data_IF_584063091093
#
_entry.id   IF_584063091093
#
_cell.length_a   1.000
_cell.length_b   1.000
_cell.length_c   1.000
_cell.angle_alpha   90.00
_cell.angle_beta   90.00
_cell.angle_gamma   90.00
#
_symmetry.space_group_name_H-M   'P 1'
#
loop_
_entity.id
_entity.type
_entity.pdbx_description
1 polymer ?
#
# COMPACT_ATOMS: atom_id res chain seq x y z
N UNK A 1 27.95 -23.41 -12.24
CA UNK A 1 26.94 -24.51 -11.17
C UNK A 1 26.36 -25.87 -12.08
N UNK A 2 26.98 -26.13 -13.27
CA UNK A 2 26.18 -27.25 -13.99
C UNK A 2 26.38 -28.53 -12.85
N UNK A 3 25.24 -29.04 -12.30
CA UNK A 3 24.92 -30.32 -11.87
C UNK A 3 24.78 -30.15 -10.23
N UNK A 4 24.93 -28.96 -9.86
CA UNK A 4 24.30 -28.12 -7.92
C UNK A 4 23.18 -28.04 -8.23
N UNK A 5 22.44 -28.70 -7.04
CA UNK A 5 21.06 -27.84 -6.73
C UNK A 5 21.28 -26.42 -5.82
N UNK A 6 20.68 -25.70 -6.85
CA UNK A 6 20.81 -24.14 -6.25
C UNK A 6 20.53 -23.76 -4.84
N UNK A 7 19.33 -24.14 -4.72
CA UNK A 7 18.53 -24.42 -3.12
C UNK A 7 19.60 -24.57 -2.28
N UNK A 8 20.43 -26.01 -2.33
CA UNK A 8 21.48 -26.19 -1.05
C UNK A 8 22.60 -25.14 -1.19
N UNK A 9 22.88 -24.37 -2.77
CA UNK A 9 24.14 -23.19 -2.30
C UNK A 9 22.98 -22.52 -1.56
N UNK A 10 22.24 -21.76 -1.88
CA UNK A 10 21.51 -20.44 -1.03
C UNK A 10 21.77 -21.16 0.10
N UNK A 11 21.13 -22.10 0.98
CA UNK A 11 21.09 -22.79 1.80
C UNK A 11 22.11 -22.77 2.77
N UNK A 12 23.17 -22.57 2.52
CA UNK A 12 24.91 -22.23 3.24
C UNK A 12 24.40 -20.71 3.69
N UNK A 13 24.06 -20.04 3.70
CA UNK A 13 23.74 -19.11 3.97
C UNK A 13 22.84 -19.07 5.08
N UNK A 14 21.89 -19.73 5.67
CA UNK A 14 20.86 -20.20 6.21
C UNK A 14 21.44 -20.00 7.51
N UNK A 15 22.65 -20.39 7.84
CA UNK A 15 23.52 -21.18 8.92
C UNK A 15 24.04 -19.79 10.17
N UNK A 16 23.85 -19.97 11.20
CA UNK A 16 24.27 -18.87 12.34
C UNK A 16 25.38 -18.35 11.46
N UNK A 17 26.61 -19.02 11.24
CA UNK A 17 27.94 -18.13 11.07
C UNK A 17 27.83 -17.39 10.09
N UNK A 18 27.01 -17.38 8.98
CA UNK A 18 26.56 -16.32 8.36
C UNK A 18 25.55 -15.17 7.99
N UNK A 19 24.46 -16.03 8.67
CA UNK A 19 23.18 -14.82 9.03
C UNK A 19 23.58 -13.97 9.52
N UNK A 20 24.25 -13.98 10.90
CA UNK A 20 24.56 -12.61 11.44
C UNK A 20 25.46 -11.93 10.87
N UNK A 21 26.44 -11.90 9.51
CA UNK A 21 27.13 -11.21 8.99
C UNK A 21 25.79 -10.19 8.23
N UNK A 22 25.03 -10.45 7.93
CA UNK A 22 24.16 -10.30 6.84
C UNK A 22 22.79 -9.29 7.91
N UNK A 23 22.98 -9.22 8.79
CA UNK A 23 21.64 -8.67 10.00
C UNK A 23 22.66 -7.24 10.12
N UNK A 24 24.17 -7.23 9.64
CA UNK A 24 24.83 -5.53 9.63
C UNK A 24 24.98 -5.03 8.53
N UNK A 25 24.55 -3.86 8.41
CA UNK A 25 24.91 -3.15 7.53
C UNK A 25 26.74 -3.33 6.58
N UNK A 26 26.93 -3.57 5.75
CA UNK A 26 27.97 -4.16 5.44
C UNK A 26 28.91 -5.26 5.52
N UNK A 27 28.29 -6.23 6.45
CA UNK A 27 28.62 -7.27 7.22
C UNK A 27 28.96 -7.96 6.28
N UNK A 28 29.22 -8.12 5.05
CA UNK A 28 28.67 -9.51 4.02
C UNK A 28 30.61 -9.15 3.77
N UNK A 29 31.15 -7.54 3.82
CA UNK A 29 32.44 -7.70 3.32
C UNK A 29 33.48 -8.96 4.70
N UNK A 30 33.34 -9.01 5.84
CA UNK A 30 34.15 -10.41 6.33
C UNK A 30 33.49 -11.97 5.93
N UNK A 31 32.79 -12.20 4.47
CA UNK A 31 32.61 -13.41 4.28
C UNK A 31 33.14 -13.61 3.16
N UNK A 32 33.82 -14.62 2.60
CA UNK A 32 34.56 -15.20 1.20
C UNK A 32 33.72 -14.38 0.16
N UNK A 33 34.43 -13.85 -0.50
CA UNK A 33 33.68 -12.98 -2.06
C UNK A 33 33.07 -13.86 -3.31
N UNK A 34 34.06 -15.16 -3.51
CA UNK A 34 33.84 -16.39 -4.02
C UNK A 34 32.54 -17.05 -3.77
N UNK A 35 32.77 -17.51 -2.26
CA UNK A 35 31.18 -17.78 -1.72
C UNK A 35 29.87 -17.30 -2.16
N UNK A 36 30.23 -16.18 -1.58
CA UNK A 36 29.26 -14.72 -1.67
C UNK A 36 29.04 -14.98 -3.16
N UNK A 37 29.59 -14.88 -4.14
CA UNK A 37 29.18 -14.72 -5.57
C UNK A 37 28.15 -16.03 -5.86
N UNK A 38 28.84 -17.13 -5.32
CA UNK A 38 28.38 -18.36 -5.78
C UNK A 38 26.82 -18.54 -5.24
N UNK A 39 26.84 -18.24 -3.58
CA UNK A 39 25.42 -18.78 -3.69
C UNK A 39 24.32 -17.36 -3.72
N UNK A 40 24.98 -15.80 -3.96
CA UNK A 40 24.22 -15.22 -4.86
C UNK A 40 23.74 -15.56 -6.02
N UNK A 41 24.29 -15.90 -7.03
CA UNK A 41 23.75 -16.62 -8.42
C UNK A 41 23.00 -17.84 -8.10
N UNK A 42 23.24 -18.70 -7.10
CA UNK A 42 22.31 -19.69 -6.72
C UNK A 42 20.83 -18.81 -6.29
N UNK A 43 20.92 -18.34 -5.47
CA UNK A 43 19.67 -17.22 -4.89
C UNK A 43 18.97 -16.82 -6.49
N UNK A 44 19.63 -16.64 -7.38
CA UNK A 44 19.08 -15.60 -8.57
C UNK A 44 18.72 -17.21 -9.41
N UNK A 45 19.30 -17.96 -9.41
CA UNK A 45 18.50 -19.33 -9.99
C UNK A 45 17.09 -19.90 -9.71
N UNK A 46 17.31 -20.08 -8.30
CA UNK A 46 16.46 -20.56 -7.31
C UNK A 46 14.85 -19.22 -8.07
N UNK A 47 15.05 -17.92 -7.57
CA UNK A 47 14.04 -16.98 -8.21
C UNK A 47 13.59 -16.65 -9.36
N UNK A 48 14.72 -17.33 -10.54
CA UNK A 48 14.40 -17.10 -12.12
C UNK A 48 13.45 -18.87 -11.98
N UNK A 49 13.69 -19.27 -11.64
CA UNK A 49 12.79 -21.15 -11.46
C UNK A 49 11.49 -21.05 -10.76
N UNK A 50 11.62 -20.27 -10.68
CA UNK A 50 10.18 -20.15 -9.75
C UNK A 50 8.70 -19.68 -10.13
N UNK A 51 7.98 -20.00 -10.34
CA UNK A 51 6.69 -19.78 -11.39
C UNK A 51 5.96 -18.30 -10.72
N UNK A 52 6.55 -17.55 -10.88
CA UNK A 52 5.97 -16.22 -10.45
C UNK A 52 4.67 -15.82 -11.03
N UNK A 53 4.21 -15.85 -12.02
CA UNK A 53 2.86 -16.31 -12.40
C UNK A 53 1.71 -16.61 -11.87
N UNK A 54 2.49 -18.30 -11.83
CA UNK A 54 1.18 -18.61 -10.97
C UNK A 54 1.00 -18.59 -9.35
N UNK A 55 2.55 -17.82 -8.93
CA UNK A 55 1.99 -17.16 -7.58
C UNK A 55 1.56 -16.36 -7.17
N UNK A 56 1.25 -15.36 -8.28
CA UNK A 56 0.78 -14.15 -8.39
C UNK A 56 -1.04 -13.89 -9.07
N UNK A 57 -0.95 -15.01 -9.59
CA UNK A 57 -2.27 -15.43 -9.90
C UNK A 57 -3.49 -15.89 -8.61
N UNK A 58 -2.38 -16.72 -7.60
CA UNK A 58 -2.95 -17.33 -6.77
C UNK A 58 -3.17 -16.18 -5.56
N UNK A 59 -2.14 -15.58 -5.05
CA UNK A 59 -1.98 -14.65 -4.25
C UNK A 59 -2.63 -13.35 -4.63
N UNK A 60 -2.49 -12.54 -5.26
CA UNK A 60 -3.12 -11.39 -5.98
C UNK A 60 -4.30 -11.53 -6.18
N UNK A 61 -4.45 -12.35 -7.08
CA UNK A 61 -5.79 -12.35 -8.27
C UNK A 61 -6.52 -13.19 -7.44
N UNK A 62 -6.35 -14.03 -6.44
CA UNK A 62 -7.52 -14.79 -5.62
C UNK A 62 -7.69 -15.95 -6.40
N UNK A 63 -7.30 -16.25 -7.71
CA UNK A 63 -7.49 -17.65 -8.38
C UNK A 63 -6.87 -18.82 -7.60
N UNK A 64 -7.82 -19.69 -7.79
CA UNK A 64 -7.11 -21.17 -7.64
C UNK A 64 -7.77 -21.96 -8.56
N UNK A 65 -6.66 -22.96 -8.80
CA UNK A 65 -7.63 -24.17 -10.01
C UNK A 65 -8.18 -24.77 -8.98
N UNK A 66 -8.77 -25.84 -9.16
CA UNK A 66 -9.57 -27.25 -8.18
C UNK A 66 -8.39 -28.37 -7.93
N UNK A 67 -8.11 -28.30 -6.74
CA UNK A 67 -6.78 -29.16 -6.58
C UNK A 67 -5.39 -28.45 -6.81
N UNK A 68 -5.77 -27.44 -6.89
CA UNK A 68 -4.13 -26.52 -6.94
C UNK A 68 -3.55 -26.81 -5.54
N UNK A 69 -2.17 -26.67 -5.27
CA UNK A 69 -1.66 -26.41 -4.02
C UNK A 69 -1.21 -24.99 -4.04
N UNK A 70 -1.05 -24.65 -2.63
CA UNK A 70 -0.67 -23.48 -2.44
C UNK A 70 0.58 -22.98 -2.75
N UNK A 71 1.30 -22.45 -3.63
CA UNK A 71 2.69 -21.94 -4.15
C UNK A 71 3.12 -20.96 -2.97
N UNK A 72 4.09 -20.85 -2.51
CA UNK A 72 4.89 -20.90 -1.29
C UNK A 72 6.31 -20.17 -2.03
N UNK A 73 6.59 -18.75 -1.83
CA UNK A 73 7.61 -17.82 -2.21
C UNK A 73 8.98 -18.87 -1.83
N UNK A 74 10.09 -18.84 -2.57
CA UNK A 74 10.93 -19.94 -2.12
C UNK A 74 12.14 -18.95 -0.82
N UNK A 75 11.72 -20.13 0.24
CA UNK A 75 12.67 -20.09 1.26
C UNK A 75 14.60 -19.41 1.25
N UNK A 76 14.81 -18.33 1.10
CA UNK A 76 15.81 -17.95 0.56
C UNK A 76 16.62 -17.00 1.78
N UNK A 77 17.92 -17.36 1.97
CA UNK A 77 18.61 -16.74 3.13
C UNK A 77 18.46 -15.06 2.95
N UNK A 78 18.40 -14.85 4.14
CA UNK A 78 18.61 -13.20 4.49
C UNK A 78 19.70 -12.79 3.58
N UNK A 79 18.87 -11.22 2.72
CA UNK A 79 20.13 -10.76 1.81
C UNK A 79 21.03 -10.01 2.80
N UNK A 80 21.73 -9.92 2.15
CA UNK A 80 23.34 -8.75 2.34
C UNK A 80 22.71 -7.79 2.92
N UNK A 81 22.66 -6.86 4.01
CA UNK A 81 22.67 -5.30 4.23
C UNK A 81 23.76 -4.37 3.96
N UNK A 82 23.47 -3.35 3.03
CA UNK A 82 22.24 -2.54 3.23
C UNK A 82 21.22 -2.90 2.27
N UNK A 83 21.15 -4.19 1.03
CA UNK A 83 20.49 -4.08 0.12
C UNK A 83 19.23 -4.24 0.59
N UNK A 84 18.20 -4.74 0.22
CA UNK A 84 17.05 -5.16 0.14
C UNK A 84 16.13 -6.32 -0.27
N UNK A 85 17.07 -7.08 -1.18
CA UNK A 85 16.81 -8.57 -1.82
C UNK A 85 18.24 -8.83 -2.23
N UNK A 86 17.86 -10.19 -2.52
CA UNK A 86 18.77 -11.13 -3.23
C UNK A 86 19.58 -10.49 -4.54
N UNK A 87 18.94 -10.40 -5.65
CA UNK A 87 18.78 -9.16 -6.71
C UNK A 87 19.36 -8.09 -6.39
N UNK A 88 19.25 -7.11 -5.80
CA UNK A 88 19.37 -5.81 -5.39
C UNK A 88 21.27 -5.98 -4.96
N UNK A 89 21.66 -7.14 -4.33
CA UNK A 89 22.72 -7.49 -3.82
C UNK A 89 23.97 -7.77 -4.85
N UNK A 90 23.29 -8.73 -5.59
CA UNK A 90 23.86 -9.61 -6.90
C UNK A 90 24.37 -8.48 -7.54
N UNK A 91 23.20 -7.61 -8.58
CA UNK A 91 23.44 -6.61 -9.58
C UNK A 91 24.49 -5.13 -9.06
N UNK A 92 23.98 -5.21 -7.59
CA UNK A 92 25.12 -3.62 -7.13
C UNK A 92 26.71 -3.82 -6.33
N UNK A 93 26.70 -5.77 -6.35
CA UNK A 93 27.82 -5.71 -5.71
C UNK A 93 28.68 -7.12 -6.93
N UNK A 94 27.87 -7.27 -7.73
CA UNK A 94 28.71 -8.11 -8.40
C UNK A 94 28.20 -8.22 -9.74
N UNK A 95 26.94 -7.26 -10.04
CA UNK A 95 26.32 -7.44 -11.65
C UNK A 95 26.75 -5.70 -12.01
N UNK A 96 26.28 -4.94 -13.06
CA UNK A 96 26.52 -4.19 -14.05
C UNK A 96 26.17 -2.95 -12.97
N UNK A 97 25.92 -2.57 -12.26
CA UNK A 97 25.41 -2.24 -11.24
C UNK A 97 26.62 -1.72 -10.29
N UNK A 98 27.68 -2.43 -10.02
CA UNK A 98 28.62 -2.27 -9.23
C UNK A 98 29.48 -0.98 -9.80
N UNK A 99 29.92 -0.47 -8.13
CA UNK A 99 30.54 1.13 -8.27
C UNK A 99 28.98 1.80 -8.30
N UNK A 100 28.08 1.57 -8.27
CA UNK A 100 27.05 3.19 -8.00
C UNK A 100 26.73 2.69 -6.53
N UNK A 101 26.30 4.15 -6.59
CA UNK A 101 25.75 4.58 -4.79
C UNK A 101 24.59 3.48 -4.65
N UNK A 102 24.25 3.30 -3.34
CA UNK A 102 23.10 2.16 -3.31
C UNK A 102 21.97 3.03 -2.17
N UNK A 103 21.00 3.70 -2.78
CA UNK A 103 19.83 3.95 -2.12
C UNK A 103 20.51 5.54 -1.59
N UNK A 104 21.05 6.59 -2.43
CA UNK A 104 21.99 7.27 -1.46
C UNK A 104 20.70 8.87 -1.15
N UNK A 105 20.91 9.12 -0.14
CA UNK A 105 19.72 9.80 0.63
C UNK A 105 19.91 11.05 0.20
N UNK A 106 20.79 11.63 -0.33
CA UNK A 106 20.53 12.88 -1.06
C UNK A 106 19.63 12.82 -2.27
N UNK A 107 19.24 11.97 -3.00
CA UNK A 107 18.72 11.48 -3.72
C UNK A 107 16.88 11.54 -3.67
N UNK A 108 16.17 11.93 -2.55
CA UNK A 108 15.26 11.66 -2.56
C UNK A 108 14.28 12.39 -3.33
N UNK A 109 13.66 12.05 -3.95
CA UNK A 109 12.91 12.96 -5.04
C UNK A 109 11.27 13.17 -4.56
N UNK A 110 10.64 13.75 -4.43
CA UNK A 110 9.34 14.29 -4.11
C UNK A 110 8.13 13.92 -5.44
N UNK A 111 7.39 13.47 -4.55
CA UNK A 111 5.93 12.70 -5.96
C UNK A 111 4.78 13.01 -5.08
N UNK A 112 3.48 13.60 -6.14
CA UNK A 112 2.41 13.91 -5.28
C UNK A 112 1.45 12.89 -6.61
N UNK A 113 0.31 12.21 -5.26
CA UNK A 113 -0.90 11.78 -6.05
C UNK A 113 -1.93 12.23 -5.86
N UNK A 114 -2.82 13.22 -6.46
CA UNK A 114 -3.93 13.21 -6.78
C UNK A 114 -5.53 12.33 -6.22
N UNK A 115 -5.98 12.73 -5.24
CA UNK A 115 -7.27 11.86 -5.01
C UNK A 115 -8.61 12.67 -4.89
N UNK A 116 -9.66 12.62 -5.68
CA UNK A 116 -10.73 12.87 -4.86
C UNK A 116 -11.69 11.84 -4.47
N UNK A 117 -12.64 12.72 -3.53
CA UNK A 117 -13.47 12.17 -2.43
C UNK A 117 -15.18 11.96 -3.17
N UNK A 118 -15.79 11.08 -3.56
CA UNK A 118 -16.88 11.66 -3.88
C UNK A 118 -17.71 10.98 -2.87
N UNK A 119 -18.21 11.64 -1.87
CA UNK A 119 -19.64 10.69 -0.70
C UNK A 119 -20.72 10.38 -0.93
N UNK A 120 -21.45 9.18 -0.74
CA UNK A 120 -22.51 8.50 -1.08
C UNK A 120 -23.75 9.37 -1.20
N UNK A 121 -23.80 10.04 0.11
CA UNK A 121 -24.92 11.42 0.36
C UNK A 121 -24.35 12.44 0.99
N UNK A 122 -24.66 13.99 0.60
CA UNK A 122 -24.83 14.69 1.33
C UNK A 122 -25.53 15.09 2.63
N UNK A 123 -25.84 16.09 3.95
CA UNK A 123 -26.85 16.42 4.88
C UNK A 123 -27.42 17.57 4.36
N UNK A 124 -28.69 17.77 3.79
CA UNK A 124 -29.49 18.57 3.28
C UNK A 124 -29.52 20.07 4.09
N UNK A 125 -28.69 19.60 5.17
CA UNK A 125 -28.84 20.95 6.33
C UNK A 125 -27.54 21.45 6.52
N UNK A 126 -26.94 20.32 6.54
CA UNK A 126 -25.01 20.91 6.53
C UNK A 126 -24.86 20.47 5.47
N UNK A 127 -23.98 20.67 4.27
CA UNK A 127 -22.96 20.06 3.41
C UNK A 127 -21.88 19.70 3.62
N UNK A 128 -21.49 19.83 4.69
CA UNK A 128 -20.16 19.38 5.58
C UNK A 128 -20.37 18.42 6.17
N UNK A 129 -21.44 17.68 6.72
CA UNK A 129 -21.80 16.46 7.24
C UNK A 129 -21.85 15.66 5.65
N UNK A 130 -21.75 14.21 6.06
CA UNK A 130 -21.50 13.26 4.65
C UNK A 130 -21.97 12.05 5.25
N UNK A 131 -22.70 11.26 4.59
CA UNK A 131 -22.93 9.31 5.01
C UNK A 131 -22.18 8.58 3.94
N UNK A 132 -21.97 7.72 4.63
CA UNK A 132 -21.56 6.69 3.69
C UNK A 132 -21.77 5.22 3.99
N UNK A 133 -22.67 5.06 3.17
CA UNK A 133 -22.78 3.36 2.73
C UNK A 133 -21.80 2.27 2.88
N UNK A 134 -21.61 1.77 4.33
CA UNK A 134 -20.28 0.61 4.45
C UNK A 134 -20.66 -1.07 4.48
N UNK A 135 -20.74 -1.75 3.73
CA UNK A 135 -20.32 -3.28 4.24
C UNK A 135 -18.75 -3.67 4.83
N UNK A 136 -17.85 -3.27 4.46
CA UNK A 136 -16.19 -3.22 5.19
C UNK A 136 -15.16 -2.09 4.31
N UNK A 137 -14.49 -1.61 5.46
CA UNK A 137 -13.43 -1.08 4.86
C UNK A 137 -12.59 -1.91 5.14
N UNK A 138 -11.92 -2.07 3.68
CA UNK A 138 -11.00 -3.46 3.03
C UNK A 138 -9.92 -3.51 3.41
N UNK A 139 -9.24 -1.87 3.13
CA UNK A 139 -7.84 -1.70 2.91
C UNK A 139 -7.49 -0.66 3.67
N UNK A 140 -6.31 -0.71 4.34
CA UNK A 140 -5.61 0.80 5.22
C UNK A 140 -5.74 2.05 3.89
N UNK A 141 -6.03 1.83 2.81
CA UNK A 141 -5.80 3.11 1.85
C UNK A 141 -7.31 3.54 1.92
N UNK A 142 -8.51 2.61 1.68
CA UNK A 142 -10.21 3.68 2.10
C UNK A 142 -9.33 3.59 3.46
N UNK A 143 -9.21 3.24 4.32
CA UNK A 143 -9.45 3.58 5.69
C UNK A 143 -8.55 5.05 5.79
N UNK A 144 -7.42 5.07 5.52
CA UNK A 144 -6.11 6.46 4.87
C UNK A 144 -7.62 7.72 4.25
N UNK A 145 -7.78 6.88 3.33
CA UNK A 145 -8.65 7.87 2.13
C UNK A 145 -10.15 8.83 3.44
N UNK A 146 -10.78 8.53 3.95
CA UNK A 146 -11.86 9.01 4.72
C UNK A 146 -10.86 9.59 6.00
N UNK A 147 -10.21 9.76 6.97
CA UNK A 147 -9.25 10.29 7.50
C UNK A 147 -8.49 11.47 6.64
N UNK A 148 -8.22 11.19 5.41
CA UNK A 148 -7.64 12.49 4.86
C UNK A 148 -8.68 13.37 4.33
N UNK A 149 -9.76 12.94 3.90
CA UNK A 149 -10.78 13.90 3.04
C UNK A 149 -11.71 14.20 4.45
N UNK A 150 -11.53 13.60 5.29
CA UNK A 150 -12.47 14.40 6.42
C UNK A 150 -11.49 15.64 6.79
N UNK A 151 -10.38 15.22 7.49
CA UNK A 151 -9.25 16.46 7.74
C UNK A 151 -8.72 17.64 6.66
N UNK A 152 -8.89 17.03 5.63
CA UNK A 152 -8.23 18.17 5.21
C UNK A 152 -9.10 19.41 3.80
N UNK A 153 -10.79 18.88 4.19
CA UNK A 153 -11.60 19.66 3.69
C UNK A 153 -12.75 20.16 4.65
N UNK A 154 -12.66 19.47 6.08
CA UNK A 154 -13.36 19.96 6.99
C UNK A 154 -14.70 19.36 7.07
N UNK A 155 -14.70 18.09 6.98
CA UNK A 155 -15.84 17.57 6.11
C UNK A 155 -16.31 16.38 7.67
N UNK A 156 -17.53 16.20 8.04
CA UNK A 156 -17.94 15.69 9.37
C UNK A 156 -18.41 13.76 8.25
N UNK A 157 -18.25 12.68 8.32
CA UNK A 157 -18.25 11.51 7.57
C UNK A 157 -19.15 10.87 8.88
N UNK A 158 -20.28 10.51 8.67
CA UNK A 158 -21.36 9.49 9.56
C UNK A 158 -21.23 8.24 8.50
N UNK A 159 -21.22 6.89 8.80
CA UNK A 159 -20.72 5.54 8.19
C UNK A 159 -22.16 4.59 8.38
N UNK A 160 -23.18 4.48 7.41
CA UNK A 160 -24.00 3.32 7.65
C UNK A 160 -23.93 2.25 7.52
N UNK A 161 -23.50 1.53 8.36
CA UNK A 161 -22.86 0.13 8.71
C UNK A 161 -23.83 -1.16 8.02
N UNK A 162 -23.59 -1.96 7.52
CA UNK A 162 -24.60 -2.96 7.06
C UNK A 162 -24.78 -3.71 7.92
N UNK A 163 -23.79 -4.37 8.67
CA UNK A 163 -23.31 -4.94 9.84
C UNK A 163 -22.75 -4.59 10.97
N UNK A 164 -23.00 -5.20 12.38
CA UNK A 164 -22.46 -5.28 13.89
C UNK A 164 -20.58 -5.61 13.93
N UNK A 165 -20.18 -5.22 14.18
CA UNK A 165 -18.84 -6.34 14.76
C UNK A 165 -17.79 -6.19 13.78
N UNK A 166 -18.01 -6.03 12.51
CA UNK A 166 -17.21 -6.68 11.35
C UNK A 166 -15.87 -6.29 11.73
N UNK A 167 -14.68 -7.24 11.94
CA UNK A 167 -13.65 -6.47 12.03
C UNK A 167 -13.08 -6.49 11.06
N UNK A 168 -12.27 -5.46 10.86
CA UNK A 168 -11.81 -4.73 10.06
C UNK A 168 -10.17 -5.54 9.25
N UNK A 169 -10.32 -6.28 7.76
CA UNK A 169 -8.71 -7.03 7.74
C UNK A 169 -8.08 -6.70 7.86
N UNK A 170 -7.68 -5.22 7.69
CA UNK A 170 -6.05 -4.63 7.76
C UNK A 170 -5.26 -5.01 9.26
N UNK A 171 -5.92 -4.99 10.35
CA UNK A 171 -5.14 -4.77 11.71
C UNK A 171 -5.28 -6.40 12.44
N UNK A 172 -3.72 -6.27 12.48
CA UNK A 172 -3.19 -7.74 13.45
C UNK A 172 -3.91 -7.59 14.56
N UNK A 173 -4.58 -8.78 14.86
CA UNK A 173 -5.25 -9.43 15.97
C UNK A 173 -4.33 -8.66 17.69
N UNK A 174 -4.75 -8.15 18.56
CA UNK A 174 -4.16 -7.67 19.79
C UNK A 174 -3.62 -9.18 20.56
N UNK A 175 -2.96 -9.14 21.55
CA UNK A 175 -2.65 -9.89 22.79
C UNK A 175 -3.65 -10.75 22.87
N UNK A 176 -4.56 -10.40 23.49
CA UNK A 176 -6.02 -10.90 24.15
C UNK A 176 -6.54 -11.97 23.14
N UNK A 177 -5.97 -11.48 21.53
CA UNK A 177 -7.29 -12.18 20.40
C UNK A 177 -7.84 -11.46 19.73
N UNK A 178 -8.44 -9.91 20.38
CA UNK A 178 -9.75 -9.89 20.22
C UNK A 178 -9.33 -8.69 18.78
N UNK A 179 -9.87 -8.20 17.67
CA UNK A 179 -9.73 -7.35 17.05
C UNK A 179 -10.41 -6.21 16.71
N UNK A 180 -9.88 -4.85 16.04
CA UNK A 180 -10.80 -3.95 15.82
C UNK A 180 -11.66 -4.15 15.16
N UNK A 181 -12.83 -3.21 16.06
CA UNK A 181 -14.16 -3.64 14.70
C UNK A 181 -14.15 -2.41 13.75
N UNK A 182 -15.01 -1.90 12.59
CA UNK A 182 -15.22 -0.82 11.83
C UNK A 182 -15.63 0.11 13.30
N UNK A 183 -16.91 -0.01 13.93
CA UNK A 183 -17.13 0.54 15.00
C UNK A 183 -15.77 1.24 15.58
N UNK A 184 -15.22 0.28 16.47
CA UNK A 184 -13.66 0.91 17.17
C UNK A 184 -13.24 1.64 16.44
N UNK A 185 -12.68 1.04 15.11
CA UNK A 185 -12.14 2.55 14.05
C UNK A 185 -13.03 3.50 14.10
N UNK A 186 -14.10 3.65 13.42
CA UNK A 186 -14.86 5.06 13.33
C UNK A 186 -14.51 5.70 14.40
N UNK A 187 -15.21 5.31 15.69
CA UNK A 187 -14.97 6.31 16.94
C UNK A 187 -13.37 6.67 17.53
N UNK A 188 -12.36 5.91 17.21
CA UNK A 188 -11.51 6.01 17.65
C UNK A 188 -10.74 7.28 16.53
N UNK A 189 -10.95 7.66 15.04
CA UNK A 189 -11.36 8.44 14.44
C UNK A 189 -11.83 9.66 14.45
N UNK A 190 -12.69 9.72 15.47
CA UNK A 190 -13.86 10.81 15.59
C UNK A 190 -14.94 10.90 14.61
N UNK A 191 -15.75 9.62 14.25
CA UNK A 191 -16.53 9.46 13.16
C UNK A 191 -17.59 8.88 13.86
N UNK A 192 -18.93 9.45 13.02
CA UNK A 192 -19.84 8.78 14.07
C UNK A 192 -20.41 7.82 12.94
N UNK A 193 -21.39 7.06 13.63
CA UNK A 193 -22.19 5.76 12.98
C UNK A 193 -23.31 5.13 13.16
N UNK A 194 -24.03 5.23 12.39
CA UNK A 194 -25.43 4.04 12.55
C UNK A 194 -25.52 2.82 11.57
N UNK A 195 -26.59 1.78 11.55
CA UNK A 195 -26.58 0.59 10.58
C UNK A 195 -27.59 0.94 10.62
N UNK A 196 -27.72 -0.18 8.97
CA UNK A 196 -28.83 0.46 8.14
C UNK A 196 -30.28 0.22 8.42
N UNK A 197 -31.28 0.79 7.96
CA UNK A 197 -32.54 1.10 8.95
C UNK A 197 -32.99 2.22 10.31
N UNK A 198 -31.56 2.62 10.77
CA UNK A 198 -30.95 3.52 12.16
C UNK A 198 -30.84 5.16 11.57
N UNK A 199 -31.20 5.27 10.05
CA UNK A 199 -30.78 6.49 9.57
C UNK A 199 -31.58 7.75 9.81
N UNK A 200 -32.77 7.32 10.06
CA UNK A 200 -33.66 8.15 10.49
C UNK A 200 -34.11 8.64 12.26
N UNK A 201 -33.22 7.81 12.76
CA UNK A 201 -32.86 7.50 13.89
C UNK A 201 -31.65 8.42 14.63
N UNK A 202 -30.90 8.61 13.75
CA UNK A 202 -30.06 8.72 13.97
C UNK A 202 -29.86 10.62 13.81
N UNK A 203 -31.15 10.87 12.87
CA UNK A 203 -31.65 11.93 12.50
C UNK A 203 -32.18 13.08 13.45
N UNK A 204 -32.74 11.97 14.37
CA UNK A 204 -33.11 13.00 15.16
C UNK A 204 -32.64 12.83 16.56
N UNK A 205 -31.22 12.70 16.85
CA UNK A 205 -30.42 12.31 17.96
C UNK A 205 -29.98 13.66 18.18
N UNK A 206 -29.68 13.62 19.33
CA UNK A 206 -29.14 15.05 19.86
C UNK A 206 -27.83 15.31 19.32
N UNK A 207 -26.82 14.49 18.76
CA UNK A 207 -25.81 14.72 18.33
C UNK A 207 -25.86 15.02 16.85
N UNK A 208 -26.94 14.31 15.97
CA UNK A 208 -27.05 14.91 14.64
C UNK A 208 -27.88 16.18 14.96
N UNK A 209 -28.09 16.78 16.30
CA UNK A 209 -28.41 17.97 16.10
C UNK A 209 -27.63 19.32 16.29
N UNK A 210 -26.74 18.51 16.99
CA UNK A 210 -25.10 19.31 17.65
C UNK A 210 -25.00 19.31 15.82
N UNK A 211 -24.40 18.23 15.41
CA UNK A 211 -23.58 17.99 14.20
C UNK A 211 -24.32 19.69 13.37
N UNK A 212 -25.29 19.16 12.82
CA UNK A 212 -26.38 20.58 11.77
C UNK A 212 -25.89 22.02 12.53
N UNK A 213 -25.66 22.36 13.79
CA UNK A 213 -25.98 23.40 14.57
C UNK A 213 -24.32 24.36 14.49
N UNK A 214 -23.33 22.99 14.34
CA UNK A 214 -21.98 23.38 15.18
C UNK A 214 -21.09 22.96 14.06
N UNK A 215 -20.88 21.81 13.36
CA UNK A 215 -20.17 21.19 12.69
C UNK A 215 -19.61 22.17 11.36
N UNK A 216 -18.69 22.87 11.64
CA UNK A 216 -18.17 24.03 10.43
C UNK A 216 -18.39 25.15 10.31
N UNK A 217 -19.06 25.72 11.97
CA UNK A 217 -19.47 26.52 11.81
C UNK A 217 -18.55 27.48 11.51
N UNK A 218 -19.42 28.78 11.21
CA UNK A 218 -18.55 29.64 10.31
C UNK A 218 -17.41 29.48 9.07
N UNK A 219 -17.66 28.17 8.88
CA UNK A 219 -16.64 27.97 7.54
C UNK A 219 -17.70 28.52 6.19
N UNK A 220 -17.54 28.63 4.69
CA UNK A 220 -18.55 28.77 3.95
C UNK A 220 -18.64 27.53 3.43
N UNK A 221 -19.78 27.01 2.49
CA UNK A 221 -20.51 25.96 2.65
C UNK A 221 -19.00 25.24 2.09
N UNK A 222 -19.01 23.75 0.99
CA UNK A 222 -18.42 22.69 0.81
C UNK A 222 -18.77 23.07 -0.62
N UNK A 223 -19.77 23.06 -1.13
CA UNK A 223 -19.81 23.76 -2.60
C UNK A 223 -19.14 24.41 -3.10
N UNK A 224 -19.42 26.27 -1.95
CA UNK A 224 -18.41 27.07 -2.31
C UNK A 224 -17.25 26.75 -2.23
N UNK A 225 -16.28 26.06 -1.38
CA UNK A 225 -14.86 26.08 -0.74
C UNK A 225 -14.68 25.51 -2.27
N UNK A 226 -15.65 24.20 -2.82
CA UNK A 226 -14.70 23.49 -3.74
C UNK A 226 -15.03 24.11 -5.27
N UNK A 227 -15.34 25.06 -5.34
CA UNK A 227 -15.80 26.37 -6.46
C UNK A 227 -14.56 26.59 -6.71
N UNK A 228 -14.51 27.30 -5.78
CA UNK A 228 -13.07 28.45 -5.65
C UNK A 228 -11.60 27.66 -5.75
N UNK A 229 -11.48 26.41 -5.07
CA UNK A 229 -10.63 25.46 -5.16
C UNK A 229 -10.01 25.15 -6.66
N UNK A 230 -11.13 24.60 -7.28
CA UNK A 230 -11.38 24.03 -8.94
C UNK A 230 -10.88 25.01 -9.74
N UNK A 231 -11.05 26.30 -9.20
CA UNK A 231 -10.60 27.28 -10.10
C UNK A 231 -9.14 27.78 -10.38
N UNK A 232 -8.22 27.16 -8.87
CA UNK A 232 -7.07 28.24 -8.17
C UNK A 232 -6.12 26.43 -8.27
N UNK A 233 -6.04 25.17 -8.90
CA UNK A 233 -5.40 23.79 -9.05
C UNK A 233 -5.01 23.61 -10.49
N UNK A 234 -4.55 24.24 -11.19
CA UNK A 234 -4.08 23.86 -12.83
C UNK A 234 -2.56 24.71 -12.93
N UNK A 235 -1.47 24.43 -12.06
CA UNK A 235 -0.09 24.54 -12.71
C UNK A 235 -0.27 22.75 -13.09
N UNK A 236 -0.04 22.75 -14.57
CA UNK A 236 0.43 21.71 -15.36
C UNK A 236 0.95 20.67 -15.11
N UNK A 237 0.91 19.35 -15.02
CA UNK A 237 1.83 18.29 -14.94
C UNK A 237 1.22 17.28 -16.46
N UNK A 238 2.16 16.96 -16.73
CA UNK A 238 3.02 15.96 -17.47
C UNK A 238 1.97 15.27 -18.65
N UNK A 239 1.90 16.08 -19.99
CA UNK A 239 1.38 15.67 -21.21
C UNK A 239 2.47 15.05 -22.09
N UNK A 240 2.84 13.39 -21.79
CA UNK A 240 3.08 12.14 -22.66
C UNK A 240 2.14 11.92 -23.67
N UNK A 241 2.26 12.48 -24.25
CA UNK A 241 1.83 12.28 -26.18
C UNK A 241 3.11 11.66 -26.66
N UNK A 242 3.20 10.82 -26.79
CA UNK A 242 4.40 10.06 -27.64
C UNK A 242 3.54 10.27 -28.87
N UNK A 243 4.59 11.31 -29.35
CA UNK A 243 4.09 11.71 -30.81
C UNK A 243 5.02 10.68 -31.98
N UNK A 244 4.53 9.46 -32.41
CA UNK A 244 4.25 8.92 -33.22
C UNK A 244 4.83 9.15 -34.63
N UNK A 245 6.21 10.04 -34.73
CA UNK A 245 6.64 10.44 -36.06
C UNK A 245 7.13 9.29 -36.65
N UNK A 246 5.74 8.85 -37.90
CA UNK A 246 6.61 7.53 -38.76
C UNK A 246 7.05 8.62 -39.84
N UNK A 247 8.90 8.07 -39.92
CA UNK A 247 9.68 8.77 -40.62
C UNK A 247 9.41 7.73 -41.78
N UNK A 248 8.83 8.67 -43.31
CA UNK A 248 9.14 7.58 -44.40
C UNK A 248 9.65 7.98 -45.32
N UNK A 249 10.86 7.22 -45.56
CA UNK A 249 12.10 7.31 -45.83
C UNK A 249 11.72 7.06 -47.32
N UNK A 250 12.18 8.26 -47.81
CA UNK A 250 12.11 8.56 -49.19
C UNK A 250 13.51 8.15 -49.97
N UNK A 251 13.60 6.84 -50.85
CA UNK A 251 15.09 6.45 -51.68
C UNK A 251 15.03 6.96 -52.93
N UNK A 252 16.04 7.97 -53.04
CA UNK A 252 16.79 8.54 -54.38
C UNK A 252 18.38 7.53 -54.82
#
# INVERSE_FOLDING_TARGET
>A
MKGLDPQKIADIFKSDSYAKHFQKPHGYLNVDNELLKLCADACYEVEQAFPWNDYNRQAYQRKFEDGESIIKTPDLPRYPRPYRSWSEFRMGHFGGMKGFDYEPSAYKIPYYVEHSYQPDWIDPLNDRIVYEGKGVIADLETARKYICAAKQNHIHIVFIFSNRNIKCPWVKPRVDGTSMTMEDWAKKQGFDYCYEGQEAAFRKSDRYKWLVQNFGRNLPSLKEQLSVDGMNSHPGFFAHKQQSTSVTMTVQ
#
